data_IF_666836734747
#
_entry.id   IF_666836734747
#
_cell.length_a   1.000
_cell.length_b   1.000
_cell.length_c   1.000
_cell.angle_alpha   90.00
_cell.angle_beta   90.00
_cell.angle_gamma   90.00
#
_symmetry.space_group_name_H-M   'P 1'
#
loop_
_entity.id
_entity.type
_entity.pdbx_description
1 polymer ?
#
# COMPACT_ATOMS: atom_id res chain seq x y z
N UNK A 1 -6.95 11.25 -26.53
CA UNK A 1 -6.44 12.09 -24.83
C UNK A 1 -5.57 10.97 -24.39
N UNK A 2 -4.33 11.41 -24.49
CA UNK A 2 -3.57 9.94 -23.36
C UNK A 2 -3.65 10.75 -21.72
N UNK A 3 -3.11 9.91 -20.74
CA UNK A 3 -3.65 10.27 -19.38
C UNK A 3 -2.37 9.26 -18.61
N UNK A 4 -1.55 10.51 -17.91
CA UNK A 4 -0.80 9.64 -16.59
C UNK A 4 -1.57 9.28 -15.38
N UNK A 5 -1.16 7.92 -15.22
CA UNK A 5 -1.94 7.05 -14.31
C UNK A 5 -0.98 6.44 -13.42
N UNK A 6 -0.80 6.59 -12.05
CA UNK A 6 0.03 6.26 -10.74
C UNK A 6 -1.17 5.50 -10.36
N UNK A 7 -0.85 4.12 -10.16
CA UNK A 7 -1.60 3.12 -9.74
C UNK A 7 -0.80 2.20 -8.41
N UNK A 8 -0.47 3.33 -7.24
CA UNK A 8 0.10 2.94 -6.04
C UNK A 8 -0.58 2.04 -5.45
N UNK A 9 0.02 1.66 -4.31
CA UNK A 9 0.06 0.75 -3.41
C UNK A 9 -1.38 1.02 -2.38
N UNK A 10 -1.12 2.28 -2.13
CA UNK A 10 -1.99 2.72 -1.08
C UNK A 10 -2.81 3.87 -1.70
N UNK A 11 -2.39 4.56 -1.77
CA UNK A 11 -2.97 5.63 -2.89
C UNK A 11 -2.59 5.40 -4.76
N UNK A 12 -3.59 5.79 -4.99
CA UNK A 12 -3.43 6.10 -7.07
C UNK A 12 -4.21 8.17 -6.98
N UNK A 13 -3.49 8.18 -8.17
CA UNK A 13 -3.88 9.70 -8.76
C UNK A 13 -3.49 9.58 -10.44
N UNK A 14 -4.19 10.02 -11.19
CA UNK A 14 -3.97 10.12 -12.24
C UNK A 14 -4.29 11.93 -12.66
N UNK A 15 -3.67 12.43 -14.15
CA UNK A 15 -3.45 13.52 -14.11
C UNK A 15 -3.25 13.45 -15.91
N UNK A 16 -3.61 14.66 -16.55
CA UNK A 16 -3.52 15.17 -18.21
C UNK A 16 -2.73 16.13 -17.47
N UNK A 17 -1.77 16.17 -19.47
CA UNK A 17 -1.22 17.51 -19.59
C UNK A 17 -1.67 18.18 -21.25
N UNK A 18 -2.41 19.30 -20.70
CA UNK A 18 -2.25 20.38 -22.16
C UNK A 18 -2.04 21.86 -22.06
N UNK A 19 -1.66 22.56 -22.71
CA UNK A 19 -1.49 24.00 -22.58
C UNK A 19 -0.39 24.17 -21.50
N UNK A 20 0.45 23.11 -21.30
CA UNK A 20 1.67 23.34 -20.65
C UNK A 20 1.22 23.33 -19.15
N UNK A 21 0.20 23.07 -19.07
CA UNK A 21 -0.26 22.99 -17.55
C UNK A 21 -1.08 21.09 -17.35
N UNK A 22 -0.24 20.77 -15.94
CA UNK A 22 -0.76 19.93 -15.70
C UNK A 22 -1.95 19.85 -14.46
N UNK A 23 -3.31 18.98 -15.00
CA UNK A 23 -3.77 19.32 -14.72
C UNK A 23 -4.45 17.20 -13.72
N UNK A 24 -4.73 17.22 -12.24
CA UNK A 24 -4.76 16.22 -11.45
C UNK A 24 -6.54 16.01 -12.27
N UNK A 25 -6.76 14.68 -11.96
CA UNK A 25 -7.86 14.12 -12.06
C UNK A 25 -8.16 13.71 -10.85
N UNK A 26 -10.02 13.95 -10.59
CA UNK A 26 -10.58 13.81 -9.46
C UNK A 26 -11.06 12.66 -9.46
N UNK A 27 -10.19 11.21 -9.42
CA UNK A 27 -10.60 9.96 -9.02
C UNK A 27 -11.83 9.74 -7.67
N UNK A 28 -11.48 10.39 -6.41
CA UNK A 28 -12.01 9.87 -5.44
C UNK A 28 -13.17 11.13 -4.93
N UNK A 29 -14.44 11.36 -5.38
CA UNK A 29 -15.15 12.52 -5.07
C UNK A 29 -15.62 12.72 -3.84
N UNK A 30 -15.52 11.67 -3.36
CA UNK A 30 -16.04 11.41 -1.71
C UNK A 30 -14.74 11.38 -0.82
N UNK A 31 -13.78 11.35 -1.15
CA UNK A 31 -12.03 11.98 -0.37
C UNK A 31 -12.55 13.34 0.00
N UNK A 32 -11.45 13.89 1.19
CA UNK A 32 -11.27 15.12 1.69
C UNK A 32 -10.32 15.73 0.41
N UNK A 33 -9.80 15.30 -0.26
CA UNK A 33 -8.49 14.88 -0.99
C UNK A 33 -9.48 14.69 -2.39
N UNK A 34 -9.80 14.76 -3.31
CA UNK A 34 -10.62 14.21 -4.26
C UNK A 34 -9.32 13.68 -5.47
N UNK A 35 -8.58 14.39 -5.55
CA UNK A 35 -7.52 13.95 -6.37
C UNK A 35 -6.54 13.05 -5.83
N UNK A 36 -6.62 12.41 -4.83
CA UNK A 36 -5.52 11.22 -4.57
C UNK A 36 -6.87 10.09 -3.79
N UNK A 37 -6.89 9.40 -4.52
CA UNK A 37 -7.85 7.71 -4.06
C UNK A 37 -6.67 6.97 -3.63
N UNK A 38 -7.66 6.11 -2.46
CA UNK A 38 -7.29 5.07 -1.59
C UNK A 38 -7.32 3.86 -2.85
N UNK A 39 -6.27 3.04 -2.59
CA UNK A 39 -5.72 1.97 -3.61
C UNK A 39 -7.27 0.87 -2.80
N UNK A 40 -8.18 0.59 -2.17
CA UNK A 40 -8.90 0.33 -1.84
C UNK A 40 -10.15 -0.62 -3.09
N UNK A 41 -10.38 -1.83 -2.58
CA UNK A 41 -11.63 -2.15 -3.34
C UNK A 41 -12.09 -3.27 -2.41
N UNK A 42 -13.69 -2.54 -2.82
CA UNK A 42 -14.66 -3.43 -1.89
C UNK A 42 -15.40 -4.24 -2.71
N UNK A 43 -15.83 -5.16 -2.38
CA UNK A 43 -16.82 -6.45 -2.96
C UNK A 43 -17.83 -6.85 -2.43
N UNK A 44 -19.16 -6.25 -2.51
CA UNK A 44 -20.29 -6.67 -1.84
C UNK A 44 -20.80 -8.68 -1.84
N UNK A 45 -20.91 -8.56 -1.06
CA UNK A 45 -21.95 -10.54 -1.54
C UNK A 45 -22.40 -10.73 -2.67
N UNK A 46 -23.38 -9.53 -3.39
CA UNK A 46 -24.33 -9.55 -4.73
C UNK A 46 -22.65 -9.72 -5.89
N UNK A 47 -21.93 -9.29 -5.63
CA UNK A 47 -20.54 -8.83 -6.54
C UNK A 47 -20.36 -7.40 -7.34
N UNK A 48 -20.99 -6.53 -6.48
CA UNK A 48 -21.18 -4.78 -6.78
C UNK A 48 -19.67 -4.81 -6.30
N UNK A 49 -18.77 -3.89 -7.36
CA UNK A 49 -17.74 -3.40 -6.37
C UNK A 49 -17.84 -2.07 -6.35
N UNK A 50 -16.90 -1.43 -5.84
CA UNK A 50 -16.62 0.05 -5.12
C UNK A 50 -15.19 0.17 -5.22
N UNK A 51 -14.58 1.06 -5.21
CA UNK A 51 -13.06 1.57 -4.98
C UNK A 51 -12.69 3.35 -4.51
N UNK A 52 -11.66 3.11 -3.45
CA UNK A 52 -11.47 4.37 -3.27
C UNK A 52 -11.88 4.59 -1.76
N UNK A 53 -11.96 5.49 -1.36
CA UNK A 53 -12.90 6.41 0.02
C UNK A 53 -14.02 5.55 0.41
N UNK A 54 -15.22 5.37 -1.09
CA UNK A 54 -16.47 5.07 -1.02
C UNK A 54 -16.18 3.38 -0.43
N UNK A 55 -15.44 2.74 -0.75
CA UNK A 55 -15.31 1.33 -0.86
C UNK A 55 -14.55 0.88 0.72
N UNK A 56 -14.06 1.79 1.18
CA UNK A 56 -13.44 1.94 3.01
C UNK A 56 -15.41 2.13 3.83
N UNK A 57 -15.93 3.15 3.36
CA UNK A 57 -17.15 3.49 3.81
C UNK A 57 -18.08 2.91 3.94
N UNK A 58 -17.86 1.77 3.13
CA UNK A 58 -19.18 0.68 3.03
C UNK A 58 -18.67 -0.46 3.55
N UNK A 59 -17.11 -0.32 3.55
CA UNK A 59 -16.76 -1.68 4.34
C UNK A 59 -17.10 -1.42 5.83
N UNK A 60 -16.92 -0.48 6.32
CA UNK A 60 -17.06 0.14 7.80
C UNK A 60 -18.33 0.16 8.31
N UNK A 61 -19.38 0.61 7.33
CA UNK A 61 -20.55 0.67 7.62
C UNK A 61 -21.25 -0.14 7.92
N UNK A 62 -20.65 -1.57 7.18
CA UNK A 62 -21.44 -2.82 6.66
C UNK A 62 -20.94 -3.49 7.80
N UNK A 63 -19.90 -3.63 8.22
CA UNK A 63 -18.86 -4.51 9.56
C UNK A 63 -19.10 -4.01 10.62
N UNK A 64 -19.25 -2.65 10.90
CA UNK A 64 -18.82 -2.12 12.78
C UNK A 64 -20.21 -2.43 13.18
N UNK A 65 -20.07 -3.47 14.69
CA UNK A 65 -21.27 -3.94 15.20
C UNK A 65 -22.16 -4.81 14.69
N UNK A 66 -22.14 -5.36 13.74
CA UNK A 66 -22.81 -6.28 13.13
C UNK A 66 -22.59 -7.56 14.04
N UNK A 67 -23.49 -8.64 13.60
CA UNK A 67 -23.43 -9.58 14.40
C UNK A 67 -22.46 -11.00 13.69
N UNK A 68 -21.49 -11.52 13.81
CA UNK A 68 -21.04 -12.41 13.50
C UNK A 68 -21.60 -14.01 13.15
N UNK A 69 -21.46 -14.63 12.28
CA UNK A 69 -22.70 -15.71 12.45
C UNK A 69 -21.89 -16.72 11.32
N UNK A 70 -20.81 -17.98 12.26
CA UNK A 70 -19.86 -19.03 11.25
C UNK A 70 -20.85 -19.93 10.92
N UNK A 71 -20.67 -20.29 9.79
CA UNK A 71 -21.14 -21.79 9.08
C UNK A 71 -20.15 -22.72 8.83
N UNK A 72 -20.10 -23.82 8.71
CA UNK A 72 -19.27 -24.45 8.22
C UNK A 72 -19.76 -24.68 6.33
N UNK A 73 -19.08 -24.75 5.69
CA UNK A 73 -19.69 -24.14 4.53
C UNK A 73 -18.74 -25.30 3.41
N UNK A 74 -19.37 -26.33 2.78
CA UNK A 74 -18.47 -27.22 1.36
C UNK A 74 -17.57 -26.49 0.86
N UNK A 75 -16.54 -26.27 0.60
CA UNK A 75 -15.73 -25.18 -0.64
C UNK A 75 -15.35 -26.35 -1.65
N UNK A 76 -15.45 -27.65 -1.96
CA UNK A 76 -14.95 -28.30 -2.62
C UNK A 76 -14.49 -29.96 -2.01
N UNK A 77 -13.77 -30.54 -3.44
CA UNK A 77 -12.91 -31.48 -2.91
C UNK A 77 -11.40 -31.36 -3.16
N UNK A 78 -10.83 -32.54 -2.18
CA UNK A 78 -8.88 -32.16 -2.51
C UNK A 78 -8.70 -33.16 -2.61
N UNK A 79 -8.20 -33.94 -4.02
CA UNK A 79 -6.92 -34.62 -3.82
C UNK A 79 -5.22 -34.85 -3.21
N UNK A 80 -5.65 -35.82 -2.09
CA UNK A 80 -4.12 -35.83 -1.62
C UNK A 80 -3.28 -37.24 -2.21
N UNK A 81 -2.42 -37.57 -2.49
CA UNK A 81 -1.79 -38.26 -3.15
C UNK A 81 -0.76 -38.52 -1.54
N UNK A 82 -1.63 -39.76 -0.53
CA UNK A 82 -0.24 -40.63 0.57
C UNK A 82 0.43 -41.46 -0.06
N UNK A 83 1.60 -41.43 0.48
CA UNK A 83 3.04 -42.26 -0.38
C UNK A 83 2.56 -43.17 0.76
N UNK A 84 2.44 -44.75 -0.12
CA UNK A 84 1.88 -45.87 0.35
C UNK A 84 0.50 -46.44 0.18
N UNK A 85 -0.75 -45.42 0.37
CA UNK A 85 -1.78 -45.43 0.48
C UNK A 85 -2.58 -45.48 -0.41
N UNK A 86 -2.21 -44.79 -1.48
CA UNK A 86 -2.78 -44.02 -2.55
C UNK A 86 -3.23 -42.85 -3.16
N UNK A 87 -4.27 -42.16 -3.84
CA UNK A 87 -4.93 -40.89 -4.06
C UNK A 87 -6.22 -41.14 -3.32
N UNK A 88 -6.45 -40.42 -2.75
CA UNK A 88 -7.78 -39.99 -1.25
C UNK A 88 -8.68 -38.81 -2.13
N UNK A 89 -10.11 -38.86 -2.37
CA UNK A 89 -10.38 -37.96 -2.10
C UNK A 89 -10.86 -37.19 -0.99
N UNK A 90 -10.60 -36.28 -0.20
CA UNK A 90 -10.86 -35.55 0.78
C UNK A 90 -11.74 -34.20 0.29
N UNK A 91 -13.19 -34.12 1.30
CA UNK A 91 -14.26 -33.07 1.65
C UNK A 91 -13.74 -32.03 2.22
N UNK A 92 -13.46 -30.90 1.53
CA UNK A 92 -13.17 -29.43 2.08
C UNK A 92 -13.83 -28.43 2.47
N UNK A 93 -13.55 -28.23 3.67
CA UNK A 93 -14.82 -27.40 4.70
C UNK A 93 -14.10 -26.07 5.00
N UNK A 94 -15.11 -24.80 4.94
CA UNK A 94 -14.30 -23.36 5.18
C UNK A 94 -15.21 -23.08 6.40
N UNK A 95 -14.35 -22.35 7.55
CA UNK A 95 -15.85 -21.77 8.48
C UNK A 95 -15.61 -20.13 7.85
N UNK A 96 -17.25 -20.00 7.38
CA UNK A 96 -17.17 -18.61 6.75
C UNK A 96 -18.00 -17.77 7.66
N UNK A 97 -18.04 -16.76 7.54
CA UNK A 97 -18.85 -15.93 8.07
C UNK A 97 -20.01 -15.48 7.61
N UNK A 98 -21.48 -15.69 7.51
CA UNK A 98 -22.54 -15.65 6.94
C UNK A 98 -22.92 -14.50 6.76
N UNK A 99 -22.69 -13.58 7.52
CA UNK A 99 -23.18 -12.17 7.77
C UNK A 99 -22.02 -10.81 7.17
N UNK A 100 -20.96 -11.54 6.63
CA UNK A 100 -20.30 -10.33 6.02
C UNK A 100 -20.79 -9.93 5.22
N UNK A 101 -20.78 -8.47 4.71
CA UNK A 101 -21.39 -7.63 4.04
C UNK A 101 -20.37 -7.67 2.65
N UNK A 102 -19.13 -8.00 2.20
CA UNK A 102 -18.69 -8.18 1.32
C UNK A 102 -17.10 -8.39 1.78
N UNK A 103 -16.34 -8.21 0.86
CA UNK A 103 -14.51 -8.33 0.95
C UNK A 103 -14.04 -7.02 0.77
N UNK A 104 -13.38 -6.24 1.38
CA UNK A 104 -12.14 -5.41 1.54
C UNK A 104 -11.23 -5.80 0.98
N UNK A 105 -10.36 -5.39 -0.14
CA UNK A 105 -9.20 -5.99 -0.70
C UNK A 105 -8.27 -4.31 -0.81
N UNK A 106 -7.03 -4.20 0.29
CA UNK A 106 -6.03 -2.87 -0.23
C UNK A 106 -5.01 -3.35 -0.70
N UNK A 107 -4.06 -2.89 -0.92
CA UNK A 107 -2.62 -2.91 -0.97
C UNK A 107 -2.78 -4.40 -2.04
N UNK A 108 -3.38 -4.52 -2.92
CA UNK A 108 -3.14 -5.20 -3.89
C UNK A 108 -2.31 -5.24 -4.98
N UNK A 109 -1.58 -3.58 -5.09
CA UNK A 109 0.02 -3.61 -5.98
C UNK A 109 1.18 -4.68 -5.13
N UNK A 110 0.60 -4.74 -3.72
CA UNK A 110 1.78 -5.28 -3.11
C UNK A 110 2.14 -7.11 -3.41
N UNK A 111 0.93 -7.45 -4.19
CA UNK A 111 0.87 -8.72 -4.56
C UNK A 111 1.28 -9.21 -5.70
N UNK A 112 1.67 -8.15 -6.38
CA UNK A 112 1.83 -8.25 -7.97
C UNK A 112 2.99 -9.13 -7.86
N UNK A 113 4.12 -9.35 -7.04
CA UNK A 113 5.53 -9.61 -7.25
C UNK A 113 5.03 -11.45 -6.29
N UNK A 114 4.39 -11.75 -5.63
CA UNK A 114 3.86 -12.79 -4.68
C UNK A 114 3.40 -14.07 -6.14
N UNK A 115 4.35 -14.92 -6.37
CA UNK A 115 4.28 -16.10 -6.98
C UNK A 115 2.72 -17.37 -6.41
N UNK A 116 2.85 -16.79 -5.15
CA UNK A 116 1.78 -17.60 -4.14
C UNK A 116 0.36 -17.42 -4.35
N UNK A 117 0.38 -16.07 -4.18
CA UNK A 117 -1.03 -15.07 -4.44
C UNK A 117 -1.41 -15.79 -6.08
N UNK A 118 -2.09 -16.01 -6.47
CA UNK A 118 -2.85 -16.31 -7.72
C UNK A 118 -3.99 -15.71 -7.84
N UNK A 119 -4.68 -16.07 -6.92
CA UNK A 119 -5.96 -15.23 -6.20
C UNK A 119 -6.52 -15.54 -5.06
N UNK A 120 -7.89 -15.47 -4.96
CA UNK A 120 -9.16 -15.77 -3.65
C UNK A 120 -10.39 -16.17 -4.24
N UNK A 121 -10.98 -16.99 -3.12
CA UNK A 121 -12.29 -16.38 -3.12
C UNK A 121 -13.08 -15.50 -2.97
N UNK A 122 -14.35 -14.95 -3.60
CA UNK A 122 -14.97 -13.81 -3.11
C UNK A 122 -16.64 -14.13 -3.18
N UNK A 123 -17.26 -15.10 -2.02
CA UNK A 123 -18.29 -15.43 -2.38
C UNK A 123 -18.99 -16.84 -3.02
N UNK A 124 -17.70 -17.40 -3.62
CA UNK A 124 -18.19 -18.79 -4.35
C UNK A 124 -17.83 -18.30 -5.55
N UNK A 125 -16.88 -17.13 -5.81
CA UNK A 125 -16.30 -16.82 -7.07
C UNK A 125 -15.20 -16.27 -7.12
N UNK A 126 -14.65 -17.37 -8.02
CA UNK A 126 -12.94 -17.34 -7.43
C UNK A 126 -11.93 -16.09 -8.60
N UNK A 127 -11.49 -15.15 -7.66
CA UNK A 127 -10.71 -14.08 -8.46
C UNK A 127 -9.50 -14.29 -8.62
N UNK A 128 -8.97 -14.22 -9.68
CA UNK A 128 -7.45 -13.91 -10.26
C UNK A 128 -6.69 -12.43 -9.35
N UNK A 129 -5.70 -12.46 -9.03
CA UNK A 129 -5.21 -11.18 -8.73
C UNK A 129 -5.18 -9.74 -9.63
N UNK A 130 -5.33 -10.53 -10.82
CA UNK A 130 -5.05 -9.87 -12.36
C UNK A 130 -6.56 -9.16 -12.07
N UNK A 131 -7.74 -10.33 -12.20
CA UNK A 131 -8.70 -9.79 -12.12
C UNK A 131 -9.48 -8.54 -11.10
N UNK A 132 -8.86 -8.80 -9.83
CA UNK A 132 -9.39 -7.68 -8.45
C UNK A 132 -8.86 -6.41 -9.15
N UNK A 133 -7.55 -6.31 -9.46
CA UNK A 133 -6.83 -5.03 -9.92
C UNK A 133 -7.78 -5.00 -11.51
N UNK A 134 -7.70 -5.69 -12.24
CA UNK A 134 -8.88 -4.94 -13.28
C UNK A 134 -10.02 -4.46 -13.04
N UNK A 135 -10.82 -4.86 -11.95
CA UNK A 135 -12.36 -4.43 -11.37
C UNK A 135 -11.79 -2.70 -11.04
N UNK A 136 -10.88 -2.38 -10.36
CA UNK A 136 -10.16 -1.63 -9.85
C UNK A 136 -9.72 -0.48 -10.89
N UNK A 137 -9.01 -0.93 -12.07
CA UNK A 137 -8.84 -0.37 -13.01
C UNK A 137 -9.50 0.25 -14.11
N UNK A 138 -10.76 -0.69 -14.25
CA UNK A 138 -11.60 -0.53 -15.05
C UNK A 138 -13.01 1.00 -14.49
N UNK A 139 -12.98 0.30 -12.96
CA UNK A 139 -13.56 1.96 -12.20
C UNK A 139 -12.39 3.37 -12.29
N UNK A 140 -11.49 2.95 -12.15
CA UNK A 140 -10.98 4.37 -12.33
C UNK A 140 -10.89 5.00 -13.85
N UNK A 141 -10.79 4.09 -14.63
CA UNK A 141 -10.81 4.70 -16.37
C UNK A 141 -11.82 5.20 -16.16
N UNK A 142 -13.54 5.00 -15.81
CA UNK A 142 -14.67 4.98 -15.97
C UNK A 142 -14.60 6.43 -15.27
N UNK A 143 -13.96 6.37 -13.99
CA UNK A 143 -14.42 8.03 -13.23
C UNK A 143 -12.99 8.99 -13.72
N UNK A 144 -12.33 8.66 -14.54
CA UNK A 144 -11.14 9.27 -15.81
C UNK A 144 -12.00 9.94 -16.64
N UNK A 145 -12.77 8.92 -17.65
CA UNK A 145 -13.36 9.20 -18.89
C UNK A 145 -14.98 10.12 -18.15
N UNK A 146 -15.64 10.22 -16.89
CA UNK A 146 -16.20 11.18 -16.20
C UNK A 146 -16.02 12.44 -16.50
N UNK A 147 -14.51 12.49 -15.88
CA UNK A 147 -13.95 13.60 -15.49
C UNK A 147 -13.06 14.81 -16.58
N UNK A 148 -13.21 13.89 -17.69
CA UNK A 148 -12.48 14.65 -18.72
C UNK A 148 -13.37 15.17 -19.73
N UNK A 149 -15.03 13.98 -20.13
CA UNK A 149 -15.95 13.95 -20.47
C UNK A 149 -15.31 13.48 -22.06
N UNK A 150 -14.68 12.55 -22.71
CA UNK A 150 -14.49 12.29 -24.02
C UNK A 150 -13.48 10.59 -23.40
N UNK A 151 -13.67 9.86 -24.02
CA UNK A 151 -12.55 8.65 -24.03
C UNK A 151 -11.16 9.03 -24.39
N UNK A 152 -10.40 8.23 -23.21
CA UNK A 152 -9.06 7.48 -23.25
C UNK A 152 -8.32 7.19 -24.11
N UNK A 153 -7.30 7.57 -24.82
CA UNK A 153 -6.79 7.25 -26.68
C UNK A 153 -5.56 6.27 -25.53
N UNK A 154 -4.76 6.61 -24.20
CA UNK A 154 -4.03 5.69 -23.69
C UNK A 154 -3.80 6.21 -22.33
N UNK A 155 -2.92 5.16 -22.26
CA UNK A 155 -2.56 5.48 -20.55
C UNK A 155 -0.91 5.38 -20.58
N UNK A 156 -0.42 6.08 -19.28
CA UNK A 156 1.06 5.54 -19.39
C UNK A 156 1.26 5.35 -17.78
N UNK A 157 1.19 4.63 -17.38
CA UNK A 157 1.12 4.30 -16.06
C UNK A 157 2.21 3.76 -15.20
N UNK A 158 2.43 3.93 -14.32
CA UNK A 158 3.62 4.49 -13.32
C UNK A 158 3.90 2.62 -12.73
N UNK A 159 4.92 2.70 -12.48
CA UNK A 159 5.46 1.46 -11.99
C UNK A 159 6.93 1.59 -11.40
N UNK A 160 7.06 0.58 -9.94
CA UNK A 160 8.14 0.57 -9.67
C UNK A 160 9.60 0.29 -10.57
N UNK A 161 10.68 1.27 -10.14
CA UNK A 161 11.88 0.65 -11.28
C UNK A 161 11.93 -1.25 -10.57
N UNK A 162 12.53 -1.37 -10.10
CA UNK A 162 11.95 -3.08 -9.69
C UNK A 162 10.83 -3.60 -8.82
N UNK A 163 10.12 -4.48 -9.22
CA UNK A 163 8.74 -4.73 -8.34
C UNK A 163 9.77 -5.66 -7.63
N UNK A 164 10.52 -6.41 -7.65
CA UNK A 164 11.04 -7.72 -6.83
C UNK A 164 12.88 -7.20 -6.85
N UNK A 165 13.33 -7.65 -6.37
CA UNK A 165 15.25 -8.10 -6.78
C UNK A 165 15.36 -9.17 -7.39
N UNK A 166 14.44 -10.39 -7.65
CA UNK A 166 14.72 -11.25 -8.49
C UNK A 166 14.14 -11.04 -10.27
N UNK A 167 14.66 -10.74 -11.21
CA UNK A 167 14.40 -10.43 -12.49
C UNK A 167 13.02 -11.05 -12.70
N UNK A 168 13.08 -12.16 -12.51
CA UNK A 168 11.53 -12.99 -13.02
C UNK A 168 10.24 -12.48 -12.38
N UNK A 169 10.12 -12.63 -10.90
CA UNK A 169 9.46 -12.13 -10.08
C UNK A 169 9.06 -10.34 -10.27
N UNK A 170 10.05 -9.65 -10.81
CA UNK A 170 9.93 -8.41 -11.87
C UNK A 170 9.41 -8.32 -13.19
N UNK A 171 9.67 -9.38 -13.69
CA UNK A 171 8.60 -9.50 -15.03
C UNK A 171 7.17 -10.15 -14.70
N UNK A 172 7.14 -10.86 -13.98
CA UNK A 172 5.43 -11.34 -13.45
C UNK A 172 4.97 -9.96 -13.54
N UNK A 173 5.32 -9.24 -11.84
CA UNK A 173 4.45 -8.26 -11.95
C UNK A 173 4.00 -7.48 -12.97
N UNK A 174 5.16 -6.58 -14.40
CA UNK A 174 4.68 -6.59 -15.12
C UNK A 174 4.02 -7.05 -15.85
N UNK A 175 3.94 -8.59 -16.12
CA UNK A 175 3.20 -9.68 -16.72
C UNK A 175 1.72 -9.51 -16.46
N UNK A 176 1.44 -9.45 -15.11
CA UNK A 176 -0.02 -9.47 -14.55
C UNK A 176 -0.64 -8.05 -14.55
N UNK A 177 -0.08 -7.35 -14.45
CA UNK A 177 -0.35 -5.95 -14.67
C UNK A 177 -0.90 -5.38 -15.68
N UNK A 178 0.00 -5.75 -17.18
CA UNK A 178 -0.66 -6.22 -18.08
C UNK A 178 -1.72 -6.76 -18.41
N UNK A 179 -1.61 -8.23 -17.87
CA UNK A 179 -3.13 -8.88 -18.06
C UNK A 179 -4.38 -8.06 -17.38
N UNK A 180 -4.31 -7.70 -16.05
CA UNK A 180 -5.24 -6.80 -15.28
C UNK A 180 -5.66 -5.67 -16.60
N UNK A 181 -5.08 -4.87 -16.89
CA UNK A 181 -5.39 -4.04 -17.76
C UNK A 181 -5.98 -4.22 -18.95
N UNK A 182 -5.68 -5.46 -19.61
CA UNK A 182 -6.49 -5.96 -20.66
C UNK A 182 -7.71 -6.58 -20.27
N UNK A 183 -8.01 -7.56 -18.85
CA UNK A 183 -9.30 -8.09 -18.48
C UNK A 183 -10.04 -6.92 -17.99
N UNK A 184 -9.76 -5.84 -17.35
CA UNK A 184 -10.24 -4.12 -17.65
C UNK A 184 -10.88 -3.63 -18.86
N UNK A 185 -10.48 -3.90 -20.23
CA UNK A 185 -9.97 -3.31 -21.31
C UNK A 185 -10.06 -1.99 -21.38
N UNK A 186 -8.78 -1.68 -20.75
CA UNK A 186 -8.12 -0.45 -21.16
C UNK A 186 -7.75 0.19 -22.20
N UNK A 187 -7.50 1.00 -23.21
CA UNK A 187 -6.76 1.76 -24.03
C UNK A 187 -5.65 1.07 -23.90
N UNK A 188 -4.81 1.27 -25.40
CA UNK A 188 -3.54 0.92 -24.96
C UNK A 188 -2.25 1.60 -23.69
N UNK A 189 -1.23 0.96 -23.16
CA UNK A 189 -0.74 1.37 -21.81
C UNK A 189 0.80 1.12 -22.16
N UNK A 190 1.38 1.85 -21.82
CA UNK A 190 2.80 1.57 -21.70
C UNK A 190 3.69 1.97 -19.91
N UNK A 191 4.43 1.58 -19.21
CA UNK A 191 5.00 2.11 -18.16
C UNK A 191 5.58 2.68 -18.54
N UNK A 192 5.96 3.41 -17.27
CA UNK A 192 7.44 4.20 -17.15
C UNK A 192 7.55 4.24 -15.52
N UNK A 193 8.82 3.96 -15.19
CA UNK A 193 9.22 3.92 -14.13
C UNK A 193 8.95 5.16 -12.93
N UNK A 194 8.41 4.83 -11.70
CA UNK A 194 7.74 6.01 -10.83
C UNK A 194 8.60 7.51 -11.04
N UNK A 195 10.22 6.75 -10.32
CA UNK A 195 11.06 7.59 -10.56
C UNK A 195 11.66 8.46 -11.65
N UNK A 196 11.48 7.69 -13.01
CA UNK A 196 11.55 8.22 -14.17
C UNK A 196 10.52 10.00 -14.30
N UNK A 197 9.41 9.37 -13.73
CA UNK A 197 7.90 10.16 -14.13
C UNK A 197 8.55 11.33 -13.16
N UNK A 198 8.75 11.08 -11.70
CA UNK A 198 9.46 12.54 -10.85
C UNK A 198 10.10 13.15 -11.28
N UNK A 199 11.16 12.83 -12.24
CA UNK A 199 12.31 13.32 -12.53
C UNK A 199 12.16 14.39 -13.83
N UNK A 200 11.04 13.21 -14.31
CA UNK A 200 10.54 14.38 -15.45
C UNK A 200 9.62 15.53 -15.23
N UNK A 201 8.94 15.80 -13.86
CA UNK A 201 7.96 16.93 -13.44
C UNK A 201 9.07 17.77 -13.26
N UNK A 202 10.43 17.32 -12.41
CA UNK A 202 11.48 18.32 -12.29
C UNK A 202 12.11 18.93 -13.16
N UNK A 203 12.20 18.08 -14.22
CA UNK A 203 13.39 18.39 -15.52
C UNK A 203 12.87 19.75 -16.27
N UNK A 204 11.78 20.13 -15.89
CA UNK A 204 11.27 21.26 -16.80
C UNK A 204 11.71 22.70 -16.23
N UNK A 205 12.15 22.48 -15.02
CA UNK A 205 12.88 23.29 -14.02
C UNK A 205 14.80 23.37 -14.17
N UNK A 206 15.00 22.52 -15.05
CA UNK A 206 16.69 22.56 -14.94
C UNK A 206 17.97 23.37 -15.64
N UNK A 207 18.22 23.83 -15.74
CA UNK A 207 19.06 25.05 -16.75
C UNK A 207 20.23 24.06 -16.93
N UNK A 208 20.99 23.51 -16.10
CA UNK A 208 22.23 23.03 -16.48
C UNK A 208 22.01 21.07 -15.95
N UNK A 209 23.48 20.43 -16.19
CA UNK A 209 23.56 19.17 -16.01
C UNK A 209 23.54 18.93 -14.60
N UNK A 210 22.77 18.16 -13.97
CA UNK A 210 22.41 17.80 -12.36
C UNK A 210 22.30 16.38 -12.62
N UNK A 211 22.73 16.13 -11.49
CA UNK A 211 22.45 14.70 -10.57
C UNK A 211 21.26 14.62 -9.52
N UNK A 212 20.67 14.16 -10.31
CA UNK A 212 19.29 14.23 -9.42
C UNK A 212 19.35 12.81 -8.58
N UNK A 213 18.87 12.50 -7.19
CA UNK A 213 18.33 11.27 -6.37
C UNK A 213 16.83 11.46 -5.97
N UNK A 214 16.33 10.59 -6.57
CA UNK A 214 14.63 10.44 -6.54
C UNK A 214 14.73 9.22 -4.85
N UNK A 215 13.80 10.05 -4.10
CA UNK A 215 13.30 9.42 -2.81
C UNK A 215 12.25 9.12 -2.85
N UNK A 216 11.49 8.23 -3.46
CA UNK A 216 10.08 8.06 -3.47
C UNK A 216 9.72 7.37 -2.44
N UNK A 217 9.05 7.58 -1.39
CA UNK A 217 8.61 6.97 -0.08
C UNK A 217 7.25 6.63 0.32
N UNK A 218 6.68 6.12 -0.84
CA UNK A 218 4.71 5.35 -0.50
C UNK A 218 4.75 5.09 0.47
N UNK A 219 3.46 4.07 0.12
CA UNK A 219 3.14 3.34 1.24
C UNK A 219 3.70 1.70 1.75
N UNK A 220 3.89 1.22 0.78
CA UNK A 220 4.87 -0.33 0.71
C UNK A 220 5.71 -0.03 0.64
N UNK A 221 6.35 0.70 -0.20
CA UNK A 221 7.88 0.43 -0.45
C UNK A 221 8.71 2.07 -0.09
N UNK A 222 10.06 1.39 -0.07
CA UNK A 222 10.59 3.04 -1.14
C UNK A 222 11.86 2.47 -1.72
N UNK A 223 11.37 3.61 -2.85
CA UNK A 223 12.33 2.95 -3.93
C UNK A 223 13.67 4.44 -4.45
N UNK A 224 14.28 4.20 -4.21
CA UNK A 224 15.70 5.29 -4.88
C UNK A 224 16.55 5.13 -6.24
N UNK A 225 16.65 6.38 -6.85
CA UNK A 225 17.16 6.26 -8.06
C UNK A 225 18.09 7.50 -8.20
N UNK A 226 18.95 7.05 -8.78
CA UNK A 226 19.82 8.27 -8.90
C UNK A 226 20.06 8.45 -10.41
N UNK A 227 19.72 9.58 -11.14
CA UNK A 227 19.49 10.09 -12.27
C UNK A 227 20.87 11.06 -12.51
N UNK A 228 21.02 11.05 -13.77
CA UNK A 228 21.48 12.43 -14.51
C UNK A 228 20.64 12.90 -15.59
N UNK A 229 20.61 13.96 -15.02
CA UNK A 229 19.62 14.61 -15.81
C UNK A 229 20.26 16.67 -16.70
N UNK A 230 19.38 16.76 -17.87
CA UNK A 230 19.74 17.95 -18.07
C UNK A 230 18.53 19.14 -18.73
N UNK A 231 19.07 20.62 -18.94
CA UNK A 231 17.84 21.25 -19.50
C UNK A 231 17.79 20.71 -20.99
N UNK A 232 18.39 20.26 -21.46
CA UNK A 232 18.22 19.82 -22.93
C UNK A 232 17.91 18.25 -22.90
N UNK A 233 17.25 17.76 -22.39
CA UNK A 233 16.07 16.70 -22.52
C UNK A 233 17.29 15.16 -22.34
N UNK A 234 18.39 15.49 -21.75
CA UNK A 234 19.44 13.80 -21.25
C UNK A 234 18.57 13.62 -20.58
N UNK A 235 18.06 12.62 -20.01
CA UNK A 235 17.51 11.82 -18.69
C UNK A 235 17.83 10.03 -18.63
N UNK A 236 19.20 10.20 -17.94
CA UNK A 236 19.58 8.82 -17.46
C UNK A 236 19.87 8.25 -16.52
N UNK A 237 19.39 7.06 -16.37
CA UNK A 237 19.03 6.44 -14.68
C UNK A 237 21.02 5.67 -14.66
N UNK A 238 21.41 6.08 -13.59
CA UNK A 238 22.59 5.78 -13.27
C UNK A 238 22.86 4.55 -12.59
N UNK A 239 21.88 4.94 -11.44
CA UNK A 239 21.21 3.19 -10.65
C UNK A 239 19.71 3.65 -10.25
N UNK A 240 18.93 2.76 -9.43
CA UNK A 240 18.06 2.30 -8.28
C UNK A 240 18.78 1.10 -7.74
N UNK A 241 18.15 1.18 -6.07
CA UNK A 241 17.69 0.68 -5.15
C UNK A 241 16.20 0.74 -4.93
N UNK A 242 16.01 -0.34 -4.06
CA UNK A 242 14.80 0.17 -3.17
C UNK A 242 14.63 -1.00 -2.00
N UNK A 243 13.49 -0.90 -1.30
CA UNK A 243 13.15 -1.61 -0.09
C UNK A 243 11.87 -1.46 0.27
N UNK A 244 11.10 -3.39 0.62
CA UNK A 244 10.20 -3.27 1.00
C UNK A 244 9.93 -2.38 2.78
N UNK A 245 9.61 -1.29 2.24
CA UNK A 245 9.23 -0.58 3.68
C UNK A 245 8.53 0.99 3.34
N UNK A 246 7.33 0.29 3.77
CA UNK A 246 6.14 1.86 3.58
C UNK A 246 5.80 2.49 4.72
N UNK A 247 5.15 3.32 4.47
CA UNK A 247 3.71 3.22 5.41
C UNK A 247 3.02 2.87 6.02
N UNK A 248 2.55 1.63 5.63
CA UNK A 248 2.16 0.71 6.11
C UNK A 248 2.54 -0.34 7.15
N UNK A 249 3.89 -0.29 7.08
CA UNK A 249 4.94 -1.23 7.86
C UNK A 249 4.95 0.12 9.07
N UNK A 250 5.25 1.12 8.83
CA UNK A 250 5.65 2.03 10.14
C UNK A 250 4.67 2.11 10.93
N UNK A 251 3.19 2.21 10.16
CA UNK A 251 2.02 2.03 11.44
C UNK A 251 1.83 0.72 12.06
N UNK A 252 2.20 -0.45 11.38
CA UNK A 252 2.07 -1.83 11.71
C UNK A 252 3.67 -1.05 13.10
N UNK A 253 4.71 -0.85 13.32
CA UNK A 253 5.68 -0.56 14.04
C UNK A 253 4.77 0.14 15.68
N UNK A 254 3.84 1.15 14.91
CA UNK A 254 3.20 1.98 15.78
C UNK A 254 1.93 0.82 16.80
N UNK A 255 1.05 0.16 15.75
CA UNK A 255 0.36 -0.55 16.89
C UNK A 255 1.05 -1.93 17.65
N UNK A 256 2.47 -2.12 17.58
CA UNK A 256 2.83 -3.51 18.29
C UNK A 256 3.17 -2.67 19.29
N UNK A 257 4.20 -1.73 19.14
CA UNK A 257 5.16 -0.89 19.77
C UNK A 257 4.06 0.37 20.94
N UNK A 258 2.80 0.55 20.52
CA UNK A 258 2.12 1.33 21.54
C UNK A 258 0.46 0.85 21.70
N UNK A 259 -0.20 0.45 21.13
CA UNK A 259 -1.39 0.01 21.36
C UNK A 259 -1.74 -1.67 22.12
N UNK A 260 -0.61 -2.21 22.03
CA UNK A 260 -1.06 -3.84 22.02
C UNK A 260 -1.02 -3.81 23.81
N UNK A 261 -0.44 -2.56 24.82
CA UNK A 261 -0.88 -3.30 25.77
C UNK A 261 -1.97 -2.56 26.46
N UNK A 262 -3.52 -2.00 25.65
CA UNK A 262 -4.35 -1.14 25.44
C UNK A 262 -5.05 -2.97 24.92
N UNK A 263 -4.59 -3.88 24.68
CA UNK A 263 -5.28 -5.14 23.97
C UNK A 263 -4.71 -6.43 25.00
N UNK A 264 -3.79 -6.19 26.04
CA UNK A 264 -3.67 -7.53 27.08
C UNK A 264 -1.88 -7.66 26.53
N UNK A 265 -1.08 -6.93 25.95
CA UNK A 265 0.35 -7.22 26.18
C UNK A 265 0.76 -7.60 27.15
N UNK A 266 1.56 -8.42 27.93
CA UNK A 266 1.60 -8.72 29.08
C UNK A 266 1.28 -9.34 30.56
N UNK A 267 -0.06 -9.50 29.82
CA UNK A 267 -1.06 -10.30 30.18
C UNK A 267 -0.52 -11.99 30.30
N UNK A 268 -0.87 -12.12 31.91
CA UNK A 268 -0.78 -13.33 31.96
C UNK A 268 -1.95 -14.35 32.87
N UNK A 269 -1.66 -15.68 32.07
CA UNK A 269 -3.08 -16.61 32.65
C UNK A 269 -2.78 -17.99 33.75
N UNK A 270 -3.83 -17.69 34.43
CA UNK A 270 -4.20 -19.01 35.35
C UNK A 270 -2.79 -18.97 36.47
N UNK A 271 -3.12 -19.80 37.42
CA UNK A 271 -2.38 -19.18 38.81
C UNK A 271 -0.62 -19.87 38.50
N UNK A 272 -0.37 -20.51 37.26
CA UNK A 272 1.15 -20.26 36.56
C UNK A 272 1.44 -19.07 35.85
N UNK A 273 0.51 -18.21 35.85
CA UNK A 273 1.02 -16.48 35.10
C UNK A 273 1.99 -17.29 33.99
N UNK A 274 0.95 -18.02 33.40
CA UNK A 274 1.38 -18.30 31.55
C UNK A 274 1.32 -16.88 30.48
N UNK A 275 2.34 -16.86 29.67
CA UNK A 275 2.19 -15.28 29.07
C UNK A 275 0.91 -15.89 28.21
N UNK A 276 -0.08 -14.31 27.92
CA UNK A 276 -1.01 -14.80 26.44
C UNK A 276 -0.18 -15.37 25.60
N UNK A 277 -0.77 -15.77 24.65
CA UNK A 277 -0.81 -16.84 23.38
C UNK A 277 -0.06 -15.61 22.51
N UNK A 278 1.03 -15.48 22.12
CA UNK A 278 1.10 -13.99 21.17
C UNK A 278 0.83 -14.39 19.44
N UNK A 279 0.52 -15.11 19.31
CA UNK A 279 -0.74 -15.36 18.39
C UNK A 279 -1.94 -14.67 18.02
N UNK A 280 -2.32 -13.84 19.57
CA UNK A 280 -3.38 -13.26 19.91
C UNK A 280 -3.21 -11.50 19.17
N UNK A 281 -1.87 -11.12 19.71
CA UNK A 281 -1.44 -10.20 19.64
C UNK A 281 -0.73 -10.07 18.32
N UNK A 282 -0.04 -10.83 17.98
CA UNK A 282 0.64 -10.83 16.46
C UNK A 282 -0.52 -11.11 15.47
N UNK A 283 -1.75 -10.91 15.33
CA UNK A 283 -2.61 -10.65 14.57
C UNK A 283 -3.18 -9.55 14.36
N UNK A 284 -2.89 -8.68 15.42
CA UNK A 284 -3.14 -7.39 15.30
C UNK A 284 -2.09 -6.35 14.43
N UNK A 285 -1.01 -7.04 14.07
CA UNK A 285 0.04 -6.45 13.43
C UNK A 285 -0.16 -6.00 11.81
N UNK A 286 -1.24 -6.20 11.59
CA UNK A 286 -2.24 -5.83 10.26
C UNK A 286 -3.76 -6.08 10.64
N UNK A 287 -4.74 -5.22 9.93
CA UNK A 287 -5.82 -5.42 10.35
C UNK A 287 -6.67 -6.21 9.56
N UNK A 288 -5.84 -7.08 8.32
CA UNK A 288 -6.65 -8.19 7.47
C UNK A 288 -6.51 -9.28 8.47
N UNK A 289 -5.41 -9.51 9.07
CA UNK A 289 -5.32 -10.32 10.25
C UNK A 289 -6.25 -10.23 11.41
N UNK A 290 -6.76 -8.82 12.01
CA UNK A 290 -7.35 -8.49 12.86
C UNK A 290 -9.10 -9.42 12.65
N UNK A 291 -9.58 -9.68 11.32
CA UNK A 291 -10.58 -10.33 10.88
C UNK A 291 -10.60 -11.76 11.62
N UNK A 292 -9.02 -12.78 11.21
CA UNK A 292 -8.89 -14.04 11.68
C UNK A 292 -9.10 -13.99 13.30
N UNK A 293 -9.50 -13.15 14.31
CA UNK A 293 -9.59 -13.24 15.49
C UNK A 293 -11.20 -13.70 15.40
N UNK A 294 -12.00 -13.09 14.76
CA UNK A 294 -13.65 -13.41 14.51
C UNK A 294 -13.41 -14.46 14.90
N UNK A 295 -12.78 -15.38 14.65
CA UNK A 295 -13.04 -17.19 14.58
C UNK A 295 -13.25 -17.71 16.08
N UNK A 296 -14.13 -18.63 15.88
CA UNK A 296 -14.75 -19.14 17.19
C UNK A 296 -13.31 -19.94 18.04
N UNK A 297 -12.88 -20.47 17.23
CA UNK A 297 -11.13 -21.14 17.90
C UNK A 297 -10.12 -19.68 18.82
N UNK A 298 -10.25 -18.57 18.11
CA UNK A 298 -9.26 -17.66 18.92
C UNK A 298 -10.80 -16.89 19.93
N UNK A 299 -11.84 -16.58 19.46
CA UNK A 299 -12.98 -16.02 20.54
C UNK A 299 -12.61 -17.29 21.72
N UNK A 300 -12.75 -18.42 21.62
CA UNK A 300 -12.34 -19.22 22.77
C UNK A 300 -11.16 -19.10 23.66
N UNK A 301 -9.98 -18.60 22.99
CA UNK A 301 -8.87 -18.38 23.51
C UNK A 301 -8.96 -16.98 24.54
N UNK A 302 -9.74 -15.53 23.30
CA UNK A 302 -9.80 -14.60 24.64
C UNK A 302 -10.97 -14.66 25.51
N UNK A 303 -11.74 -15.39 25.31
CA UNK A 303 -12.70 -15.36 26.46
C UNK A 303 -12.35 -16.29 27.67
N UNK A 304 -11.41 -17.29 27.37
CA UNK A 304 -10.51 -18.49 28.31
C UNK A 304 -9.61 -17.38 29.04
N UNK A 305 -8.82 -16.58 28.30
CA UNK A 305 -8.16 -15.14 28.87
C UNK A 305 -8.68 -14.53 29.35
N UNK A 306 -9.87 -13.86 29.45
CA UNK A 306 -10.32 -12.82 30.37
C UNK A 306 -10.88 -13.64 31.21
N UNK A 307 -11.21 -14.80 31.59
CA UNK A 307 -11.92 -15.74 32.43
C UNK A 307 -10.49 -15.82 33.80
N UNK A 308 -9.24 -16.08 32.86
CA UNK A 308 -8.09 -16.85 33.92
C UNK A 308 -7.31 -15.74 33.63
N UNK A 309 -7.06 -14.67 33.50
CA UNK A 309 -5.90 -13.62 33.26
C UNK A 309 -5.80 -12.46 34.19
N UNK A 310 -4.98 -11.82 34.42
CA UNK A 310 -4.48 -10.80 35.53
C UNK A 310 -5.08 -9.32 34.72
N UNK A 311 -5.38 -9.36 33.51
CA UNK A 311 -5.70 -7.78 32.86
C UNK A 311 -7.18 -8.08 32.14
N UNK A 312 -8.01 -8.42 33.20
CA UNK A 312 -9.65 -8.60 32.44
C UNK A 312 -9.87 -7.43 31.71
N UNK A 313 -9.90 -6.23 32.04
CA UNK A 313 -10.41 -4.83 31.10
C UNK A 313 -9.51 -4.97 29.84
N UNK A 314 -7.96 -4.97 29.96
CA UNK A 314 -7.47 -5.11 28.06
C UNK A 314 -7.82 -6.06 27.30
N UNK A 315 -8.55 -7.41 28.05
CA UNK A 315 -8.81 -8.59 27.28
C UNK A 315 -10.73 -8.00 26.85
N UNK A 316 -11.11 -7.62 27.47
CA UNK A 316 -12.42 -7.19 26.96
C UNK A 316 -12.48 -6.30 26.18
N UNK A 317 -11.24 -5.64 26.25
CA UNK A 317 -11.22 -4.29 25.03
C UNK A 317 -10.69 -4.81 24.17
N UNK A 318 -9.72 -5.99 23.78
CA UNK A 318 -8.94 -6.69 22.47
C UNK A 318 -10.55 -7.48 22.11
N UNK A 319 -11.54 -8.44 23.26
CA UNK A 319 -12.40 -8.96 22.50
C UNK A 319 -13.23 -8.23 21.46
N UNK A 320 -14.00 -6.81 22.14
CA UNK A 320 -14.56 -5.91 21.84
C UNK A 320 -14.03 -5.43 20.09
N UNK A 321 -12.63 -4.65 20.29
CA UNK A 321 -11.96 -4.77 19.05
C UNK A 321 -12.43 -5.50 17.65
N UNK A 322 -12.36 -7.36 18.47
CA UNK A 322 -12.43 -7.92 17.27
C UNK A 322 -14.04 -8.29 17.07
N UNK A 323 -14.73 -8.19 18.24
CA UNK A 323 -16.74 -8.69 18.00
C UNK A 323 -16.72 -7.69 16.90
N UNK A 324 -16.57 -6.07 17.39
CA UNK A 324 -17.36 -4.98 16.59
C UNK A 324 -16.76 -4.67 15.40
N UNK A 325 -15.35 -5.31 14.72
CA UNK A 325 -14.70 -4.88 13.90
C UNK A 325 -13.93 -3.99 13.72
N UNK A 326 -13.92 -3.24 14.80
CA UNK A 326 -13.14 -2.07 15.05
C UNK A 326 -11.56 -1.90 15.00
N UNK A 327 -10.88 -2.94 14.40
CA UNK A 327 -9.50 -3.25 13.60
C UNK A 327 -9.43 -1.92 12.87
N UNK A 328 -9.87 -1.87 11.47
CA UNK A 328 -9.83 -0.78 10.41
C UNK A 328 -9.48 0.52 10.94
N UNK A 329 -11.40 0.94 11.38
CA UNK A 329 -10.98 2.00 12.62
C UNK A 329 -9.57 2.21 13.40
N UNK A 330 -9.26 1.33 14.46
CA UNK A 330 -7.97 1.56 14.99
C UNK A 330 -7.10 1.57 14.18
N UNK A 331 -6.31 0.78 12.95
CA UNK A 331 -5.51 1.78 11.81
C UNK A 331 -5.37 2.79 11.46
N UNK A 332 -6.59 3.13 11.19
CA UNK A 332 -7.04 4.55 10.60
C UNK A 332 -6.39 5.35 11.56
N UNK A 333 -6.60 5.24 12.81
CA UNK A 333 -6.28 6.41 13.66
C UNK A 333 -4.71 6.50 13.88
N UNK A 334 -4.28 5.19 14.19
CA UNK A 334 -2.99 4.96 13.85
C UNK A 334 -2.19 5.70 12.74
N UNK A 335 -2.79 5.46 11.64
CA UNK A 335 -2.18 6.23 10.37
C UNK A 335 -2.13 7.86 10.59
N UNK A 336 -3.33 8.51 10.87
CA UNK A 336 -3.79 9.70 11.05
C UNK A 336 -2.98 9.98 12.27
N UNK A 337 -2.43 9.60 13.31
CA UNK A 337 -1.59 10.03 14.32
C UNK A 337 0.03 10.45 13.88
N UNK A 338 0.09 9.34 13.24
CA UNK A 338 1.61 9.30 12.47
C UNK A 338 1.64 10.54 11.65
N UNK A 339 0.45 10.81 10.30
CA UNK A 339 0.88 11.64 9.77
C UNK A 339 0.61 12.94 10.86
N UNK A 340 0.12 13.31 11.84
CA UNK A 340 -0.10 14.25 12.20
C UNK A 340 1.50 14.62 13.15
N UNK A 341 2.12 13.43 13.53
CA UNK A 341 3.36 13.95 13.95
C UNK A 341 4.81 14.32 13.22
N UNK A 342 4.09 14.37 11.63
CA UNK A 342 5.11 15.17 10.22
C UNK A 342 4.94 16.32 10.87
N UNK A 343 3.88 16.81 11.64
CA UNK A 343 3.64 19.07 11.48
C UNK A 343 4.05 18.59 12.89
N UNK A 344 3.57 17.72 14.20
CA UNK A 344 3.71 18.69 15.54
C UNK A 344 4.44 17.33 16.04
N UNK A 345 4.86 17.68 17.53
CA UNK A 345 5.88 17.08 18.39
C UNK A 345 5.36 16.27 18.86
N UNK A 346 4.08 16.33 19.31
CA UNK A 346 3.05 15.12 20.01
C UNK A 346 1.82 15.29 19.18
N UNK A 347 1.06 13.84 19.26
CA UNK A 347 -0.50 13.51 19.91
C UNK A 347 -0.70 12.49 20.48
N UNK A 348 -2.33 12.36 20.34
CA UNK A 348 -2.67 11.53 20.87
C UNK A 348 -3.35 10.41 19.75
N UNK A 349 -3.23 9.22 20.18
CA UNK A 349 -3.94 7.97 19.75
C UNK A 349 -5.21 7.75 20.37
N UNK A 350 -6.72 8.19 20.24
CA UNK A 350 -7.47 8.04 20.37
C UNK A 350 -8.55 7.31 20.07
N UNK A 351 -9.29 5.99 21.03
CA UNK A 351 -10.34 5.43 20.67
C UNK A 351 -11.55 5.46 21.68
N UNK A 352 -13.03 5.94 21.13
CA UNK A 352 -14.11 6.07 22.11
C UNK A 352 -15.10 5.49 21.47
N UNK A 353 -15.32 4.42 21.90
CA UNK A 353 -15.82 3.47 21.13
C UNK A 353 -16.64 2.18 22.48
N UNK A 354 -17.81 1.94 21.95
CA UNK A 354 -18.50 0.74 23.20
C UNK A 354 -17.12 -0.47 23.51
N UNK A 355 -16.76 0.07 24.82
CA UNK A 355 -16.13 -1.27 25.45
C UNK A 355 -14.45 -0.83 25.24
N UNK A 356 -14.25 0.26 24.33
CA UNK A 356 -12.75 0.16 24.22
C UNK A 356 -13.00 2.14 24.38
N UNK A 357 -11.83 2.58 25.55
CA UNK A 357 -12.14 3.88 25.76
C UNK A 357 -10.61 4.07 26.37
N UNK A 358 -9.50 5.08 25.44
CA UNK A 358 -8.55 5.13 25.57
C UNK A 358 -7.97 6.24 25.06
N UNK A 359 -6.59 7.10 25.90
CA UNK A 359 -6.43 8.11 24.86
C UNK A 359 -4.81 7.34 25.46
N UNK A 360 -3.92 7.32 23.82
CA UNK A 360 -2.78 6.92 24.16
C UNK A 360 -1.48 8.35 23.60
N UNK A 361 -0.51 8.79 24.65
CA UNK A 361 0.13 9.72 24.23
C UNK A 361 1.03 9.29 23.41
N UNK A 362 1.40 9.70 22.15
CA UNK A 362 2.59 9.49 21.61
C UNK A 362 3.26 10.83 20.73
N UNK A 363 4.86 10.71 21.11
CA UNK A 363 5.32 11.79 20.89
C UNK A 363 6.36 10.97 19.65
N UNK A 364 6.48 12.44 19.14
CA UNK A 364 7.61 11.86 17.66
C UNK A 364 8.75 10.90 17.81
N UNK A 365 9.69 11.56 19.25
CA UNK A 365 10.91 10.72 19.71
C UNK A 365 10.19 9.05 19.57
N UNK A 366 9.22 8.77 20.14
CA UNK A 366 8.59 7.38 20.76
C UNK A 366 8.90 6.67 18.54
N UNK A 367 7.31 7.66 18.50
CA UNK A 367 7.87 7.23 16.87
C UNK A 367 9.16 6.62 16.37
N UNK A 368 10.30 7.77 16.26
CA UNK A 368 11.53 7.73 15.47
C UNK A 368 12.02 6.52 16.19
N UNK A 369 12.06 5.98 17.69
CA UNK A 369 12.59 5.23 18.36
C UNK A 369 12.10 3.80 17.55
N UNK A 370 10.83 3.64 17.47
CA UNK A 370 10.20 2.64 17.12
C UNK A 370 10.65 2.44 15.52
N UNK A 371 10.67 3.00 14.41
CA UNK A 371 11.36 2.92 13.38
C UNK A 371 12.83 2.76 13.35
N UNK A 372 13.55 2.90 14.17
CA UNK A 372 15.18 2.90 13.88
C UNK A 372 15.41 2.26 13.12
N UNK A 373 15.06 0.85 12.95
CA UNK A 373 16.09 -0.34 12.34
C UNK A 373 15.11 0.03 10.89
N UNK A 374 14.00 0.41 10.80
CA UNK A 374 13.66 0.95 9.28
C UNK A 374 14.21 1.89 8.77
N UNK A 375 14.79 3.20 9.14
CA UNK A 375 15.69 4.03 9.42
C UNK A 375 17.05 3.38 8.19
N UNK A 376 17.68 3.27 9.42
CA UNK A 376 18.92 1.88 8.81
C UNK A 376 19.16 1.62 7.61
N UNK A 377 17.84 0.90 7.25
CA UNK A 377 17.89 -0.11 6.09
C UNK A 377 17.49 0.69 5.33
N UNK A 378 16.38 1.99 5.27
CA UNK A 378 16.59 3.19 3.61
C UNK A 378 17.76 3.89 3.86
N UNK A 379 18.35 4.09 4.96
CA UNK A 379 19.79 4.66 4.99
C UNK A 379 20.96 4.01 4.38
N UNK A 380 20.62 2.82 4.65
CA UNK A 380 22.32 1.65 3.28
C UNK A 380 21.65 1.79 2.18
N UNK A 381 20.27 1.61 1.67
CA UNK A 381 19.61 1.74 0.33
C UNK A 381 20.52 2.67 -0.37
N UNK A 382 20.17 3.81 0.02
CA UNK A 382 20.42 5.07 -0.43
C UNK A 382 21.90 4.99 -0.70
N UNK A 383 22.61 4.94 0.28
CA UNK A 383 24.21 4.41 0.22
C UNK A 383 24.37 3.67 -1.12
N UNK A 384 24.21 2.84 -1.14
CA UNK A 384 23.97 1.48 -2.47
C UNK A 384 23.48 2.19 -3.56
N UNK A 385 22.53 2.49 -3.59
CA UNK A 385 22.05 3.53 -4.97
C UNK A 385 23.09 4.64 -5.35
N UNK A 386 23.63 5.43 -4.85
CA UNK A 386 25.01 6.32 -4.96
C UNK A 386 25.98 5.69 -5.38
N UNK A 387 26.38 4.53 -4.67
CA UNK A 387 27.58 3.39 -5.04
C UNK A 387 27.32 3.16 -6.15
N UNK A 388 26.53 2.41 -6.74
CA UNK A 388 25.79 2.03 -7.62
C UNK A 388 25.92 2.61 -8.97
N UNK A 389 25.35 4.23 -8.86
CA UNK A 389 26.21 5.16 -9.82
C UNK A 389 27.37 5.84 -9.97
N UNK A 390 28.47 5.09 -9.12
CA UNK A 390 30.01 5.71 -9.39
C UNK A 390 29.66 6.58 -8.58
N UNK A 391 29.29 7.18 -7.73
CA UNK A 391 28.88 8.53 -7.30
C UNK A 391 29.25 9.10 -5.74
N UNK A 392 29.99 9.96 -5.01
CA UNK A 392 29.97 10.19 -3.89
C UNK A 392 28.28 10.80 -3.17
N UNK A 393 27.72 11.29 -2.46
CA UNK A 393 27.18 11.87 -1.44
C UNK A 393 27.06 13.30 -1.92
N UNK A 394 28.05 13.91 -2.37
CA UNK A 394 28.39 15.56 -2.27
C UNK A 394 28.13 15.42 -3.66
N UNK A 395 28.31 14.78 -4.33
CA UNK A 395 27.96 15.09 -6.27
C UNK A 395 26.75 14.98 -6.49
N UNK A 396 25.78 14.79 -5.38
CA UNK A 396 24.51 14.94 -5.87
C UNK A 396 23.96 16.00 -5.26
N UNK A 397 23.52 16.51 -6.93
CA UNK A 397 22.90 18.42 -6.78
C UNK A 397 21.75 18.15 -6.47
N UNK A 398 21.19 17.37 -6.49
CA UNK A 398 19.41 17.70 -5.93
C UNK A 398 18.84 16.28 -5.39
N UNK A 399 17.89 15.97 -4.33
CA UNK A 399 17.31 14.96 -3.67
C UNK A 399 16.05 15.14 -3.78
N UNK A 400 15.03 14.92 -4.88
CA UNK A 400 13.62 15.26 -4.66
C UNK A 400 13.21 13.86 -4.13
N UNK A 401 12.30 14.35 -3.00
CA UNK A 401 11.38 13.68 -2.57
C UNK A 401 9.64 13.69 -2.75
N UNK A 402 9.34 12.29 -2.85
CA UNK A 402 7.95 12.15 -3.07
C UNK A 402 7.26 11.12 -2.65
N UNK A 403 5.88 10.59 -2.36
CA UNK A 403 5.24 9.94 -1.59
C UNK A 403 5.31 10.36 -0.11
N UNK A 404 4.04 9.96 0.49
CA UNK A 404 3.68 10.27 2.02
C UNK A 404 5.08 9.55 2.98
N UNK A 405 4.88 8.81 3.08
CA UNK A 405 6.45 8.89 4.00
C UNK A 405 7.39 9.74 3.96
N UNK A 406 8.00 10.36 2.78
CA UNK A 406 8.88 11.35 2.81
C UNK A 406 8.90 12.82 3.81
N UNK A 407 7.65 12.79 3.87
CA UNK A 407 7.38 13.78 4.76
C UNK A 407 7.86 13.57 6.49
N UNK A 408 7.99 12.57 6.48
CA UNK A 408 8.34 11.36 8.21
C UNK A 408 10.13 12.78 8.68
N UNK A 409 9.97 13.62 9.47
CA UNK A 409 11.26 14.09 9.86
C UNK A 409 12.26 13.51 10.29
N UNK A 410 12.25 12.32 10.76
CA UNK A 410 12.87 11.66 10.71
C UNK A 410 13.73 11.22 9.26
N UNK A 411 13.45 11.32 8.21
CA UNK A 411 13.67 10.87 6.85
C UNK A 411 14.37 11.93 6.41
N UNK A 412 13.35 12.88 6.64
CA UNK A 412 14.30 14.52 5.97
C UNK A 412 15.17 14.75 7.13
N UNK A 413 15.76 14.74 8.60
CA UNK A 413 16.76 14.57 8.79
C UNK A 413 18.09 13.99 7.95
N UNK A 414 17.70 12.67 8.01
CA UNK A 414 18.79 11.01 7.68
C UNK A 414 19.43 11.92 5.98
N UNK A 415 18.45 12.71 5.49
CA UNK A 415 18.21 12.91 3.90
C UNK A 415 19.37 14.61 4.12
N UNK A 416 18.70 15.11 5.01
CA UNK A 416 19.81 16.60 5.25
C UNK A 416 21.45 15.92 5.40
N UNK A 417 21.16 15.34 6.78
CA UNK A 417 22.68 15.08 7.04
C UNK A 417 23.58 14.26 6.46
N UNK A 418 22.99 13.81 4.91
CA UNK A 418 23.66 13.37 4.21
C UNK A 418 23.99 13.73 2.67
N UNK A 419 23.40 14.78 2.37
CA UNK A 419 23.04 15.43 1.11
C UNK A 419 23.47 17.13 1.45
N UNK A 420 23.05 17.28 2.57
CA UNK A 420 22.72 18.83 2.84
C UNK A 420 21.49 19.29 3.03
N UNK A 421 20.48 20.18 3.86
CA UNK A 421 19.17 20.31 3.88
C UNK A 421 18.93 21.47 2.62
N UNK A 422 19.64 22.03 1.89
CA UNK A 422 19.69 23.04 0.91
C UNK A 422 19.56 22.46 -0.08
N UNK A 423 20.15 21.45 -0.54
CA UNK A 423 19.95 20.35 -1.60
C UNK A 423 17.99 19.47 -1.57
N UNK A 424 17.64 19.32 -0.88
CA UNK A 424 16.14 19.08 -0.43
C UNK A 424 15.14 19.51 -1.23
N UNK A 425 14.54 19.03 -2.28
CA UNK A 425 13.48 19.40 -2.96
C UNK A 425 12.59 18.60 -2.70
N UNK A 426 11.05 19.39 -2.26
CA UNK A 426 9.92 18.29 -2.07
C UNK A 426 9.26 18.59 -3.28
N UNK A 427 8.52 17.47 -3.51
CA UNK A 427 7.72 17.27 -4.81
C UNK A 427 6.46 17.06 -3.88
N UNK A 428 5.28 17.70 -4.77
CA UNK A 428 3.66 17.38 -4.45
C UNK A 428 3.53 15.72 -4.32
N UNK A 429 4.33 15.00 -3.46
CA UNK A 429 4.36 13.75 -2.53
C UNK A 429 2.88 12.46 -3.32
N UNK A 430 2.02 13.36 -3.94
CA UNK A 430 0.76 12.43 -4.66
C UNK A 430 0.65 12.87 -6.04
N UNK A 431 1.57 13.91 -6.49
CA UNK A 431 0.86 14.04 -8.14
C UNK A 431 2.55 14.54 -8.41
N UNK A 432 3.23 14.51 -8.15
CA UNK A 432 5.08 14.74 -8.98
C UNK A 432 5.06 13.48 -9.96
N UNK A 433 4.44 12.25 -9.62
CA UNK A 433 4.39 11.02 -10.12
C UNK A 433 3.58 11.10 -11.20
N UNK A 434 2.04 10.96 -11.00
CA UNK A 434 0.84 11.44 -11.92
C UNK A 434 1.21 13.01 -12.86
N UNK A 435 1.65 13.82 -12.69
CA UNK A 435 2.32 14.76 -13.31
C UNK A 435 3.45 14.31 -14.23
N UNK A 436 4.34 14.00 -13.61
CA UNK A 436 5.30 13.38 -14.58
C UNK A 436 5.07 12.40 -15.53
N UNK A 437 3.90 11.36 -15.03
CA UNK A 437 3.11 10.62 -16.32
C UNK A 437 2.37 11.27 -17.12
N UNK A 438 1.84 12.18 -16.63
CA UNK A 438 0.96 12.77 -17.70
C UNK A 438 1.88 14.13 -18.89
N UNK A 439 2.64 14.26 -18.25
CA UNK A 439 4.33 14.47 -19.05
C UNK A 439 4.45 13.86 -20.58
N UNK A 440 4.94 12.91 -19.57
CA UNK A 440 5.34 11.36 -20.74
C UNK A 440 4.11 11.22 -21.70
N UNK A 441 2.86 11.17 -21.35
CA UNK A 441 1.57 10.80 -21.70
C UNK A 441 1.74 11.90 -22.91
N UNK A 442 1.76 13.25 -22.98
CA UNK A 442 1.71 14.26 -23.92
C UNK A 442 2.91 14.43 -25.20
N UNK A 443 3.64 13.35 -24.40
CA UNK A 443 4.96 13.81 -25.66
C UNK A 443 5.14 12.56 -27.16
N UNK A 444 4.68 12.72 -27.78
CA UNK A 444 4.55 11.48 -29.00
C UNK A 444 5.47 11.20 -29.24
N UNK A 445 6.97 11.58 -29.18
CA UNK A 445 8.38 10.74 -29.42
C UNK A 445 8.47 9.64 -28.37
N UNK A 446 8.09 10.34 -26.69
CA UNK A 446 8.52 9.83 -26.10
C UNK A 446 7.64 8.25 -25.82
N UNK A 447 6.22 8.50 -25.96
CA UNK A 447 5.34 7.82 -25.97
C UNK A 447 5.47 6.65 -27.03
N UNK A 448 5.68 6.76 -28.33
CA UNK A 448 6.21 5.83 -29.50
C UNK A 448 7.48 5.07 -28.99
N UNK A 449 8.38 5.94 -27.49
CA UNK A 449 9.61 4.86 -27.70
C UNK A 449 9.40 4.25 -27.00
N UNK A 450 8.34 4.50 -25.89
CA UNK A 450 7.92 3.57 -24.95
C UNK A 450 7.32 2.09 -25.40
N UNK A 451 6.56 2.43 -26.41
CA UNK A 451 5.54 0.92 -26.61
C UNK A 451 6.68 0.43 -28.07
N UNK A 452 7.37 0.93 -28.63
CA UNK A 452 8.37 0.27 -29.04
C UNK A 452 9.37 -0.14 -28.22
N UNK A 453 9.90 -0.15 -26.78
CA UNK A 453 10.69 -0.58 -26.06
C UNK A 453 9.63 -2.03 -25.05
N UNK A 454 8.24 -1.83 -25.14
CA UNK A 454 7.73 -2.62 -24.12
C UNK A 454 6.71 -3.76 -25.38
N UNK A 455 7.41 -4.02 -26.54
CA UNK A 455 6.82 -4.65 -27.27
C UNK A 455 7.97 -6.15 -27.00
N UNK A 456 7.46 -7.30 -26.32
CA UNK A 456 8.17 -8.02 -26.07
C UNK A 456 7.73 -9.22 -27.25
N UNK A 457 8.77 -9.94 -28.13
CA UNK A 457 8.80 -10.29 -28.60
C UNK A 457 7.66 -11.41 -28.66
N UNK A 458 6.66 -12.19 -29.31
CA UNK A 458 6.30 -13.44 -29.33
C UNK A 458 6.95 -14.59 -28.26
N UNK A 459 6.53 -15.37 -27.68
CA UNK A 459 7.63 -16.68 -27.06
C UNK A 459 7.39 -17.78 -28.14
#
# INVERSE_FOLDING_TARGET
>A
MRIGLDFGTTNSSAAHYRDQQVTLLKLDPVSPSPTIMRSALFITREGVPSIGREAINRFTEGNVGREIEYQWRYIGESEVTLADVGTVMQSLYAVIDLNTPGRLFQSLKSHLRDSSFTGTDVFGTRYSLEALIGVVLRIMLERIEREIGQSVEGLVVGRPVHYASEARLDALAISRMRQAAQLAGLPPIVFLPEPTAAALAYAATARDQEHVLVFDFGGGTLDVTVMRIDGQGLREVLSTDGVPIGGDLLDRRVVMGKLTPHFGAGATLGARQLPLPAVLLEHLSEWQSIVDLTQPRYLALIDEAINNGDKPDELNALRTLVRENYGLPMYEEVERAKVRLSESRQTTISMHVPGIDFDEPFERWDFERLIGPDVRAVAACIDRAVVAAGMQHSQIDVVLRTGGSSRIPRFVKMLSEKFGAEKLREMDAFTGVASGLAVAASDDALWERLQAEQIVPPA
#
